data_IF_839684855622
#
_entry.id   IF_839684855622
#
_cell.length_a   1.000
_cell.length_b   1.000
_cell.length_c   1.000
_cell.angle_alpha   90.00
_cell.angle_beta   90.00
_cell.angle_gamma   90.00
#
_symmetry.space_group_name_H-M   'P 1'
#
loop_
_entity.id
_entity.type
_entity.pdbx_description
1 polymer ?
#
# COMPACT_ATOMS: atom_id res chain seq x y z
N UNK A 1 -31.34 -27.08 -25.65
CA UNK A 1 -30.33 -26.44 -24.69
C UNK A 1 -28.79 -25.78 -26.06
N UNK A 2 -28.98 -24.43 -26.41
CA UNK A 2 -28.17 -23.93 -27.48
C UNK A 2 -26.85 -23.78 -26.85
N UNK A 3 -25.68 -24.71 -27.71
CA UNK A 3 -24.30 -24.41 -26.84
C UNK A 3 -24.01 -22.50 -27.76
N UNK A 4 -23.74 -22.00 -26.74
CA UNK A 4 -22.93 -20.53 -26.91
C UNK A 4 -21.77 -20.62 -27.38
N UNK A 5 -21.44 -21.13 -29.00
CA UNK A 5 -20.38 -21.11 -29.28
C UNK A 5 -19.64 -20.05 -29.54
N UNK A 6 -18.57 -19.65 -28.83
CA UNK A 6 -17.83 -18.11 -28.66
C UNK A 6 -17.19 -18.36 -30.22
N UNK A 7 -17.55 -17.56 -31.39
CA UNK A 7 -16.62 -17.50 -31.90
C UNK A 7 -15.17 -16.44 -32.36
N UNK A 8 -14.24 -17.42 -32.50
CA UNK A 8 -13.14 -16.76 -32.36
C UNK A 8 -12.83 -15.72 -33.83
N UNK A 9 -13.30 -14.52 -33.11
CA UNK A 9 -12.69 -13.27 -33.96
C UNK A 9 -11.53 -12.61 -34.05
N UNK A 10 -10.79 -12.99 -33.63
CA UNK A 10 -9.11 -12.42 -33.21
C UNK A 10 -7.52 -13.37 -33.86
N UNK A 11 -7.09 -13.41 -34.81
CA UNK A 11 -5.87 -14.29 -35.01
C UNK A 11 -4.74 -14.32 -34.65
N UNK A 12 -4.79 -13.61 -33.03
CA UNK A 12 -3.66 -13.27 -32.14
C UNK A 12 -3.45 -14.46 -31.49
N UNK A 13 -4.41 -15.24 -30.79
CA UNK A 13 -4.28 -16.61 -29.62
C UNK A 13 -3.27 -17.00 -30.08
N UNK A 14 -2.48 -17.57 -29.62
CA UNK A 14 -1.33 -18.59 -29.40
C UNK A 14 -1.55 -20.25 -29.27
N UNK A 15 -1.55 -20.48 -30.16
CA UNK A 15 -2.13 -22.29 -29.87
C UNK A 15 -1.56 -22.67 -28.77
N UNK A 16 -2.78 -23.54 -28.43
CA UNK A 16 -2.80 -24.33 -26.95
C UNK A 16 -1.93 -25.33 -27.34
N UNK A 17 -0.25 -25.25 -26.76
CA UNK A 17 0.95 -26.09 -27.55
C UNK A 17 0.52 -27.83 -26.27
N UNK A 18 -0.11 -27.03 -25.21
CA UNK A 18 0.17 -28.50 -23.96
C UNK A 18 -1.33 -28.25 -23.40
N UNK A 19 -1.87 -29.56 -22.82
CA UNK A 19 -3.01 -29.47 -22.17
C UNK A 19 -2.26 -29.51 -20.46
N UNK A 20 -2.44 -28.17 -20.10
CA UNK A 20 -2.01 -27.84 -18.12
C UNK A 20 -2.89 -29.09 -17.51
N UNK A 21 -3.67 -29.71 -17.53
CA UNK A 21 -4.75 -30.30 -16.75
C UNK A 21 -4.21 -31.67 -16.56
N UNK A 22 -3.46 -32.02 -17.15
CA UNK A 22 -2.59 -33.70 -17.38
C UNK A 22 -1.79 -33.45 -16.05
N UNK A 23 -1.78 -34.65 -15.68
CA UNK A 23 -1.04 -34.98 -14.32
C UNK A 23 0.65 -35.12 -14.59
N UNK A 24 0.94 -35.04 -16.12
CA UNK A 24 2.34 -35.17 -16.35
C UNK A 24 2.87 -33.68 -16.41
N UNK A 25 2.26 -32.91 -16.60
CA UNK A 25 2.60 -31.45 -16.75
C UNK A 25 2.97 -30.91 -15.41
N UNK A 26 2.04 -31.39 -14.28
CA UNK A 26 2.72 -30.81 -12.81
C UNK A 26 3.72 -31.76 -12.11
N UNK A 27 3.78 -32.76 -12.81
CA UNK A 27 4.84 -33.99 -12.30
C UNK A 27 6.17 -34.18 -12.68
N UNK A 28 6.70 -32.82 -12.92
CA UNK A 28 7.43 -32.58 -14.04
C UNK A 28 9.26 -31.72 -12.51
N UNK A 29 10.25 -32.22 -13.03
CA UNK A 29 11.18 -31.34 -12.05
C UNK A 29 11.00 -30.01 -12.03
N UNK A 30 10.99 -29.08 -12.86
CA UNK A 30 10.71 -27.81 -13.54
C UNK A 30 9.38 -27.14 -12.14
N UNK A 31 8.56 -28.04 -12.28
CA UNK A 31 7.82 -27.34 -11.25
C UNK A 31 7.78 -27.85 -9.89
N UNK A 32 8.55 -28.72 -9.13
CA UNK A 32 8.95 -29.16 -8.13
C UNK A 32 10.27 -28.23 -7.45
N UNK A 33 11.01 -27.57 -8.56
CA UNK A 33 12.18 -26.20 -8.38
C UNK A 33 10.99 -24.98 -7.95
N UNK A 34 10.18 -25.05 -9.49
CA UNK A 34 9.06 -23.26 -9.08
C UNK A 34 8.51 -23.17 -7.66
N UNK A 35 8.02 -24.54 -7.11
CA UNK A 35 7.70 -24.95 -5.82
C UNK A 35 8.04 -24.45 -4.92
N UNK A 36 9.66 -25.48 -4.62
CA UNK A 36 10.70 -25.08 -3.76
C UNK A 36 11.27 -23.27 -3.60
N UNK A 37 10.76 -22.74 -4.91
CA UNK A 37 11.36 -21.19 -4.47
C UNK A 37 10.14 -20.21 -3.93
N UNK A 38 9.55 -20.91 -4.30
CA UNK A 38 7.68 -20.44 -3.72
C UNK A 38 7.35 -20.81 -1.86
N UNK A 39 7.55 -21.98 -1.69
CA UNK A 39 7.81 -22.19 -0.64
C UNK A 39 9.09 -21.74 0.74
N UNK A 40 10.04 -21.18 0.00
CA UNK A 40 10.67 -20.39 0.33
C UNK A 40 11.07 -19.39 0.81
N UNK A 41 10.35 -18.89 -0.10
CA UNK A 41 9.88 -17.38 -0.76
C UNK A 41 9.19 -16.90 0.70
N UNK A 42 7.54 -17.57 0.73
CA UNK A 42 6.63 -17.58 1.63
C UNK A 42 7.16 -17.87 2.79
N UNK A 43 8.00 -19.38 3.25
CA UNK A 43 8.58 -19.35 4.33
C UNK A 43 9.05 -17.98 5.42
N UNK A 44 10.26 -17.50 4.51
CA UNK A 44 10.92 -16.15 4.95
C UNK A 44 9.98 -15.19 5.11
N UNK A 45 8.76 -15.22 4.09
CA UNK A 45 8.03 -14.11 4.72
C UNK A 45 7.12 -14.24 5.58
N UNK A 46 6.60 -15.68 6.18
CA UNK A 46 6.25 -15.81 7.76
C UNK A 46 6.82 -15.58 8.64
N UNK A 47 8.51 -16.32 8.35
CA UNK A 47 9.16 -15.72 9.31
C UNK A 47 9.46 -14.22 9.78
N UNK A 48 9.58 -13.92 8.70
CA UNK A 48 9.80 -11.93 9.14
C UNK A 48 8.63 -11.38 9.43
N UNK A 49 7.28 -11.63 9.07
CA UNK A 49 5.95 -11.43 9.68
C UNK A 49 5.53 -11.96 11.21
N UNK A 50 6.22 -13.15 11.54
CA UNK A 50 6.26 -13.29 12.89
C UNK A 50 7.55 -12.88 14.08
N UNK A 51 8.32 -12.78 13.59
CA UNK A 51 9.50 -12.03 14.32
C UNK A 51 9.77 -10.70 14.37
N UNK A 52 8.61 -9.78 13.37
CA UNK A 52 8.56 -8.53 13.53
C UNK A 52 7.22 -7.77 14.27
N UNK A 53 6.45 -8.86 13.79
CA UNK A 53 5.07 -8.21 14.27
C UNK A 53 4.42 -9.45 15.50
N UNK A 54 5.08 -10.48 15.50
CA UNK A 54 3.92 -11.71 16.76
C UNK A 54 4.91 -11.73 17.70
N UNK A 55 6.63 -11.86 18.04
CA UNK A 55 7.13 -12.53 18.80
C UNK A 55 7.62 -10.78 19.62
N UNK A 56 7.77 -9.44 18.88
CA UNK A 56 8.17 -8.12 19.90
C UNK A 56 7.15 -7.73 20.80
N UNK A 57 5.76 -8.48 20.38
CA UNK A 57 4.61 -7.96 21.44
C UNK A 57 4.92 -8.87 22.67
N UNK A 58 5.42 -9.65 22.98
CA UNK A 58 5.19 -10.46 24.14
C UNK A 58 6.50 -10.13 24.97
N UNK A 59 8.19 -9.58 24.42
CA UNK A 59 8.66 -9.20 25.16
C UNK A 59 8.54 -7.48 25.52
N UNK A 60 7.61 -6.71 24.98
CA UNK A 60 7.40 -5.72 25.44
C UNK A 60 6.15 -5.18 26.56
N UNK A 61 5.98 -6.23 27.17
CA UNK A 61 5.02 -6.07 28.53
C UNK A 61 6.48 -6.38 29.72
N UNK A 62 7.10 -6.70 29.35
CA UNK A 62 8.84 -6.50 30.48
C UNK A 62 9.37 -5.20 30.48
N UNK A 63 9.28 -4.71 29.23
CA UNK A 63 10.07 -3.63 28.87
C UNK A 63 9.77 -1.88 28.90
N UNK A 64 8.43 -1.99 30.01
CA UNK A 64 8.21 -0.36 29.97
C UNK A 64 9.61 0.60 30.64
N UNK A 65 9.68 1.55 29.99
CA UNK A 65 11.15 2.03 29.96
C UNK A 65 12.14 1.97 29.25
N UNK A 66 11.96 2.09 27.59
CA UNK A 66 12.70 2.94 26.68
C UNK A 66 12.24 3.37 25.44
N UNK A 67 11.85 4.75 25.14
CA UNK A 67 11.38 5.25 24.02
C UNK A 67 12.18 5.07 23.03
N UNK A 68 12.26 3.74 21.96
CA UNK A 68 13.16 3.54 20.69
C UNK A 68 11.44 2.84 20.73
N UNK A 69 10.63 3.36 19.72
CA UNK A 69 9.82 3.30 18.59
C UNK A 69 9.60 2.41 18.03
N UNK A 70 9.27 1.00 18.56
CA UNK A 70 8.79 -0.49 17.83
C UNK A 70 9.21 -0.08 16.33
N UNK A 71 9.50 -0.86 15.52
CA UNK A 71 9.37 -0.84 13.96
C UNK A 71 8.06 -1.10 13.33
N UNK A 72 7.43 -2.01 13.89
CA UNK A 72 6.27 -2.57 13.84
C UNK A 72 4.82 -1.77 13.97
N UNK A 73 5.35 -0.28 15.01
CA UNK A 73 4.44 0.57 15.75
C UNK A 73 3.87 1.38 14.81
N UNK A 74 2.45 1.40 14.47
CA UNK A 74 0.99 2.59 13.73
C UNK A 74 0.75 3.32 14.89
N UNK A 75 0.67 4.67 14.64
CA UNK A 75 -0.16 5.49 15.52
C UNK A 75 -1.22 6.16 14.62
N UNK A 76 -2.48 6.17 15.23
CA UNK A 76 -4.06 6.49 14.12
C UNK A 76 -3.41 7.65 13.69
N UNK A 77 -3.24 8.71 13.96
CA UNK A 77 -3.17 9.87 13.19
C UNK A 77 -2.06 9.89 11.86
N UNK A 78 -1.41 8.89 11.53
CA UNK A 78 -0.56 8.62 10.73
C UNK A 78 -1.40 8.36 9.57
N UNK A 79 -2.61 7.43 9.78
CA UNK A 79 -3.43 6.78 8.47
C UNK A 79 -4.08 8.11 7.37
N UNK A 80 -3.66 9.37 8.61
CA UNK A 80 -5.08 11.06 7.52
C UNK A 80 -4.03 11.42 7.79
N UNK A 81 -2.85 12.43 8.24
CA UNK A 81 -2.36 13.56 8.43
C UNK A 81 -1.06 13.57 7.62
N UNK A 82 -0.74 14.71 7.55
CA UNK A 82 0.15 15.38 6.08
C UNK A 82 1.43 15.12 6.88
N UNK A 83 3.14 15.21 5.95
CA UNK A 83 3.85 14.85 6.59
C UNK A 83 4.81 16.42 7.40
N UNK A 84 3.73 17.73 6.92
CA UNK A 84 3.97 18.80 6.90
C UNK A 84 2.97 19.17 8.03
N UNK A 85 3.42 20.07 8.98
CA UNK A 85 2.68 20.47 10.12
C UNK A 85 1.43 21.19 9.28
N UNK A 86 2.20 21.93 8.65
CA UNK A 86 1.27 23.85 7.64
C UNK A 86 0.81 22.94 7.27
N UNK A 87 0.63 21.63 6.36
CA UNK A 87 -0.66 21.36 5.37
C UNK A 87 -1.69 21.17 5.90
N UNK A 88 -2.59 22.06 5.71
CA UNK A 88 -4.53 21.01 6.21
C UNK A 88 -4.47 19.55 5.58
N UNK A 89 -5.06 18.62 6.56
CA UNK A 89 -5.53 16.96 6.22
C UNK A 89 -6.57 16.87 4.81
N UNK A 90 -6.73 18.27 4.70
CA UNK A 90 -7.93 18.19 3.47
C UNK A 90 -7.24 18.31 2.59
N UNK A 91 -5.84 18.70 2.49
CA UNK A 91 -5.19 18.95 1.01
C UNK A 91 -5.02 17.40 0.76
N UNK A 92 -4.81 16.43 1.80
CA UNK A 92 -4.45 14.63 1.77
C UNK A 92 -5.98 14.02 0.80
N UNK A 93 -6.89 14.23 1.68
CA UNK A 93 -8.45 13.81 1.73
C UNK A 93 -8.39 14.27 0.07
N UNK A 94 -8.52 15.89 -0.42
CA UNK A 94 -8.99 15.90 -1.85
C UNK A 94 -8.07 15.01 -2.72
N UNK A 95 -6.91 15.08 -2.60
CA UNK A 95 -5.75 13.88 -3.28
C UNK A 95 -5.98 12.62 -3.56
N UNK A 96 -7.03 12.13 -2.19
CA UNK A 96 -6.93 10.39 -2.01
C UNK A 96 -8.30 10.59 -2.88
N UNK A 97 -9.22 11.54 -3.03
CA UNK A 97 -10.38 11.52 -3.49
C UNK A 97 -10.28 11.78 -4.67
N UNK A 98 -9.70 12.46 -5.45
CA UNK A 98 -9.34 12.23 -7.10
C UNK A 98 -9.05 11.24 -7.54
N UNK A 99 -7.66 10.84 -6.50
CA UNK A 99 -6.80 9.53 -7.12
C UNK A 99 -7.74 8.15 -7.20
N UNK A 100 -8.73 8.36 -5.79
CA UNK A 100 -9.62 7.18 -6.15
C UNK A 100 -10.99 7.29 -7.38
N UNK A 101 -11.34 7.94 -7.52
CA UNK A 101 -11.95 8.76 -8.41
C UNK A 101 -11.71 8.28 -10.10
N UNK A 102 -10.32 8.74 -10.81
CA UNK A 102 -9.35 8.47 -11.27
C UNK A 102 -9.36 6.83 -11.54
N UNK A 103 -9.06 6.25 -10.72
CA UNK A 103 -8.25 4.78 -10.75
C UNK A 103 -9.85 3.76 -10.52
N UNK A 104 -10.65 4.55 -9.95
CA UNK A 104 -12.31 3.69 -10.23
C UNK A 104 -12.82 3.48 -11.80
N UNK A 105 -12.50 5.05 -12.21
CA UNK A 105 -12.98 5.14 -13.71
C UNK A 105 -12.32 4.21 -14.72
N UNK A 106 -10.92 4.70 -14.27
CA UNK A 106 -9.97 3.65 -15.14
C UNK A 106 -10.05 1.92 -15.17
N UNK A 107 -10.42 1.56 -14.24
CA UNK A 107 -10.72 0.22 -13.93
C UNK A 107 -12.02 -0.57 -14.68
N UNK A 108 -13.23 0.60 -14.11
CA UNK A 108 -14.44 0.29 -14.76
C UNK A 108 -14.17 0.71 -16.28
N UNK A 109 -13.53 1.58 -16.82
CA UNK A 109 -13.21 1.77 -18.15
C UNK A 109 -12.83 0.19 -19.20
N UNK A 110 -11.83 -0.52 -18.37
CA UNK A 110 -11.23 -1.21 -18.61
C UNK A 110 -12.15 -2.74 -18.88
N UNK A 111 -12.76 -2.74 -17.73
CA UNK A 111 -13.48 -3.60 -17.42
C UNK A 111 -14.96 -3.44 -18.61
N UNK A 112 -15.11 -2.47 -18.99
CA UNK A 112 -16.15 -1.87 -19.80
C UNK A 112 -15.96 -2.78 -21.24
N UNK A 113 -14.54 -2.31 -21.92
CA UNK A 113 -13.57 -2.36 -22.90
C UNK A 113 -13.31 -3.95 -23.60
N UNK A 114 -12.60 -4.20 -22.39
CA UNK A 114 -11.99 -5.96 -22.53
C UNK A 114 -12.66 -7.11 -21.63
N UNK A 115 -13.60 -6.67 -20.64
CA UNK A 115 -14.88 -7.61 -19.79
C UNK A 115 -14.29 -7.70 -18.93
N UNK A 116 -14.61 -8.79 -17.68
CA UNK A 116 -14.14 -9.37 -16.59
C UNK A 116 -12.97 -10.06 -16.29
N UNK A 117 -12.51 -10.71 -17.74
CA UNK A 117 -11.36 -11.59 -17.65
C UNK A 117 -10.14 -10.84 -17.35
N UNK A 118 -9.95 -9.50 -17.62
CA UNK A 118 -8.95 -8.51 -17.57
C UNK A 118 -8.06 -9.17 -15.54
N UNK A 119 -9.50 -9.55 -15.32
CA UNK A 119 -8.66 -9.64 -13.38
C UNK A 119 -8.20 -11.05 -13.61
N UNK A 120 -7.84 -12.02 -14.26
CA UNK A 120 -6.84 -13.07 -14.52
C UNK A 120 -5.19 -12.22 -14.88
N UNK A 121 -4.98 -10.74 -14.79
CA UNK A 121 -3.53 -10.33 -14.58
C UNK A 121 -3.37 -9.81 -13.49
N UNK A 122 -2.25 -10.42 -13.06
CA UNK A 122 -1.16 -9.75 -11.88
C UNK A 122 -1.56 -8.43 -11.98
N UNK A 123 -1.32 -7.44 -12.72
CA UNK A 123 -1.54 -6.12 -13.39
C UNK A 123 -2.41 -5.76 -12.55
N UNK A 124 -3.88 -6.14 -12.92
CA UNK A 124 -5.23 -5.73 -12.88
C UNK A 124 -5.70 -5.69 -11.44
N UNK A 125 -4.86 -6.99 -10.31
CA UNK A 125 -5.25 -7.27 -9.35
C UNK A 125 -4.75 -6.33 -8.26
N UNK A 126 -3.58 -5.60 -9.12
CA UNK A 126 -2.45 -4.56 -8.07
C UNK A 126 -3.08 -3.37 -8.67
N UNK A 127 -3.44 -3.38 -9.90
CA UNK A 127 -4.41 -1.89 -9.80
C UNK A 127 -5.72 -1.76 -9.07
N UNK A 128 -6.31 -2.86 -9.02
CA UNK A 128 -7.66 -2.67 -8.06
C UNK A 128 -6.87 -2.43 -6.51
N UNK A 129 -5.77 -3.26 -6.28
CA UNK A 129 -5.44 -3.39 -5.18
C UNK A 129 -5.11 -1.94 -4.69
N UNK A 130 -4.64 -1.05 -5.61
CA UNK A 130 -4.41 0.56 -5.38
C UNK A 130 -5.60 1.62 -5.25
N UNK A 131 -6.47 0.96 -6.22
CA UNK A 131 -7.47 1.37 -6.37
C UNK A 131 -8.68 1.54 -4.82
N UNK A 132 -8.51 0.39 -4.00
CA UNK A 132 -8.76 -0.28 -2.91
C UNK A 132 -7.61 0.65 -1.54
N UNK A 133 -6.73 0.60 -1.40
CA UNK A 133 -6.31 1.67 -0.91
C UNK A 133 -6.06 2.93 -0.88
N UNK A 134 -6.74 3.85 -1.77
CA UNK A 134 -7.43 4.98 -2.11
C UNK A 134 -8.51 5.23 -1.45
N UNK A 135 -9.40 4.14 -2.11
CA UNK A 135 -10.82 3.91 -1.21
C UNK A 135 -10.73 4.11 0.14
N UNK A 136 -9.75 3.50 1.29
CA UNK A 136 -9.65 3.24 2.47
C UNK A 136 -9.16 4.56 3.00
N UNK A 137 -8.08 5.06 2.31
CA UNK A 137 -6.96 6.29 2.49
C UNK A 137 -8.32 7.47 2.78
N UNK A 138 -9.19 7.34 1.77
CA UNK A 138 -10.20 8.58 1.79
C UNK A 138 -11.32 8.22 2.96
N UNK A 139 -11.66 7.19 3.24
CA UNK A 139 -12.06 6.83 4.43
C UNK A 139 -11.55 7.30 5.46
N UNK A 140 -10.05 7.21 5.87
CA UNK A 140 -9.81 7.38 6.84
C UNK A 140 -9.12 9.13 7.32
N UNK A 141 -8.85 9.68 5.86
CA UNK A 141 -8.76 10.82 5.80
C UNK A 141 -9.81 11.60 6.10
N UNK A 142 -11.34 11.63 5.78
CA UNK A 142 -12.70 11.72 5.92
C UNK A 142 -12.70 11.89 7.73
N UNK A 143 -12.53 10.53 8.26
CA UNK A 143 -12.56 10.41 10.09
C UNK A 143 -11.15 11.36 10.44
N UNK A 144 -10.12 11.43 9.90
CA UNK A 144 -9.00 12.42 10.53
C UNK A 144 -9.69 14.18 10.85
N UNK A 145 -10.42 14.36 9.50
CA UNK A 145 -10.68 15.91 9.16
C UNK A 145 -12.06 15.87 10.03
N UNK A 146 -13.07 15.19 10.44
CA UNK A 146 -14.06 15.03 11.32
C UNK A 146 -13.33 15.20 12.57
N UNK A 147 -12.51 14.74 12.87
CA UNK A 147 -11.77 14.30 14.45
C UNK A 147 -11.31 15.91 14.75
N UNK A 148 -10.11 16.22 13.92
CA UNK A 148 -10.26 17.92 13.80
C UNK A 148 -10.93 19.21 14.02
N UNK A 149 -12.36 18.65 13.19
CA UNK A 149 -12.74 19.92 13.05
C UNK A 149 -13.89 19.69 14.53
N UNK A 150 -13.98 18.18 14.88
CA UNK A 150 -14.54 18.37 16.34
C UNK A 150 -13.88 18.86 17.80
N UNK A 151 -12.07 18.32 17.69
CA UNK A 151 -11.52 19.43 18.63
C UNK A 151 -11.39 20.71 18.20
N UNK A 152 -11.11 21.51 16.68
CA UNK A 152 -11.74 23.02 16.97
C UNK A 152 -13.12 23.49 17.50
N UNK A 153 -14.21 22.69 17.53
CA UNK A 153 -15.36 23.12 17.54
C UNK A 153 -15.29 22.99 19.87
N UNK A 154 -14.55 22.19 19.97
CA UNK A 154 -14.36 21.71 21.51
C UNK A 154 -13.72 22.86 22.04
N UNK A 155 -12.72 23.55 21.26
CA UNK A 155 -11.95 24.43 21.80
C UNK A 155 -12.36 26.00 22.08
N UNK A 156 -12.88 26.07 20.60
CA UNK A 156 -14.06 27.03 20.72
C UNK A 156 -14.98 27.65 21.68
N UNK A 157 -15.18 26.43 22.27
CA UNK A 157 -17.16 26.75 23.23
C UNK A 157 -16.04 26.91 24.39
N UNK A 158 -15.49 25.85 24.70
CA UNK A 158 -14.22 26.26 25.99
C UNK A 158 -13.90 27.50 26.07
N UNK A 159 -13.15 28.03 25.17
CA UNK A 159 -12.67 28.99 24.97
C UNK A 159 -13.39 30.64 25.18
N UNK A 160 -14.95 30.69 24.74
CA UNK A 160 -16.19 31.09 24.87
C UNK A 160 -16.60 31.23 25.80
N UNK A 161 -15.92 29.94 26.88
CA UNK A 161 -16.93 30.13 28.26
C UNK A 161 -15.76 30.20 29.52
N UNK A 162 -14.64 31.06 28.66
CA UNK A 162 -14.00 31.45 29.78
C UNK A 162 -13.74 32.50 29.31
N UNK A 163 -14.09 33.71 28.05
CA UNK A 163 -13.95 34.56 28.08
C UNK A 163 -15.04 34.95 28.45
N UNK A 164 -16.88 34.85 29.10
CA UNK A 164 -17.40 35.40 29.01
C UNK A 164 -17.24 35.05 31.05
N UNK A 165 -16.53 34.45 31.63
CA UNK A 165 -16.19 35.01 33.07
C UNK A 165 -15.50 35.92 33.29
N UNK A 166 -13.97 36.21 32.42
CA UNK A 166 -13.42 37.42 32.48
C UNK A 166 -14.16 38.61 32.29
N UNK A 167 -15.28 39.09 32.02
CA UNK A 167 -16.27 40.03 31.79
C UNK A 167 -16.71 41.15 33.06
N UNK A 168 -16.85 40.24 34.04
CA UNK A 168 -17.56 40.25 35.28
C UNK A 168 -17.05 40.09 36.79
N UNK A 169 -15.57 41.07 36.67
CA UNK A 169 -15.06 41.00 38.21
C UNK A 169 -14.76 42.85 38.20
N UNK A 170 -15.86 43.46 39.24
CA UNK A 170 -15.92 44.67 39.89
C UNK A 170 -14.63 44.89 40.53
N UNK A 171 -13.46 46.21 40.84
CA UNK A 171 -12.79 45.82 41.85
C UNK A 171 -13.17 46.20 43.23
N UNK A 172 -12.60 44.96 44.38
CA UNK A 172 -12.81 45.77 45.59
C UNK A 172 -11.29 44.75 45.89
N UNK A 173 -10.40 45.85 46.75
CA UNK A 173 -9.40 45.66 47.64
C UNK A 173 -9.43 44.38 49.15
N UNK A 174 -7.97 43.62 49.13
CA UNK A 174 -7.77 43.23 50.21
C UNK A 174 -8.03 42.01 50.71
N UNK A 175 -6.85 40.94 50.17
CA UNK A 175 -6.15 39.93 51.34
C UNK A 175 -5.42 38.90 50.76
N UNK A 176 -4.05 38.98 51.73
CA UNK A 176 -3.12 38.29 51.66
C UNK A 176 -3.56 36.66 51.79
N UNK A 177 -3.08 35.53 51.09
CA UNK A 177 -2.18 34.29 51.40
C UNK A 177 -1.87 33.83 49.96
N UNK A 178 -0.96 33.45 50.40
CA UNK A 178 0.36 33.02 49.36
C UNK A 178 0.06 31.69 49.57
N UNK A 179 -0.44 31.70 47.93
CA UNK A 179 -0.81 30.06 47.22
C UNK A 179 0.70 29.93 46.14
N UNK A 180 1.85 29.51 46.14
CA UNK A 180 2.09 28.95 44.82
C UNK A 180 1.36 28.40 43.77
N UNK A 181 0.42 28.93 43.28
CA UNK A 181 0.14 28.60 41.89
C UNK A 181 0.98 28.47 41.05
N UNK A 182 1.23 26.99 40.76
CA UNK A 182 2.11 26.27 39.65
C UNK A 182 1.39 26.96 38.40
N UNK A 183 1.88 27.98 38.04
CA UNK A 183 1.75 28.32 36.19
C UNK A 183 1.82 26.92 35.28
N UNK A 184 0.85 26.33 35.14
CA UNK A 184 0.49 25.61 33.85
C UNK A 184 0.31 26.05 32.91
N UNK A 185 1.73 26.32 32.59
CA UNK A 185 2.51 26.32 31.18
C UNK A 185 1.21 25.38 30.30
N UNK A 186 0.66 26.07 29.51
CA UNK A 186 -0.20 25.35 28.42
C UNK A 186 0.06 24.91 27.35
N UNK A 187 1.64 24.84 27.26
CA UNK A 187 2.12 24.95 25.94
C UNK A 187 3.01 23.73 25.62
N UNK A 188 2.84 22.72 26.13
CA UNK A 188 3.47 21.08 26.29
C UNK A 188 1.86 19.76 26.67
N UNK A 189 0.76 19.99 25.96
CA UNK A 189 0.18 18.86 25.50
C UNK A 189 1.01 18.01 25.29
N UNK A 190 1.73 17.16 25.59
CA UNK A 190 2.46 15.71 25.19
C UNK A 190 1.05 14.97 24.34
N UNK A 191 0.23 15.47 23.17
CA UNK A 191 -0.76 14.13 23.39
C UNK A 191 -0.01 13.04 23.49
N UNK A 192 -0.35 12.01 24.10
CA UNK A 192 -0.12 10.62 24.04
C UNK A 192 -0.88 10.23 22.53
N UNK A 193 0.09 9.63 21.76
CA UNK A 193 -0.45 9.33 20.32
C UNK A 193 -0.97 8.19 20.73
N UNK A 194 -2.30 8.09 20.20
CA UNK A 194 -2.94 6.57 20.10
C UNK A 194 -2.45 5.84 19.31
N UNK A 195 -2.21 4.43 19.25
CA UNK A 195 -1.70 3.48 18.31
C UNK A 195 -3.29 2.69 17.42
N UNK A 196 -2.77 2.47 16.45
CA UNK A 196 -3.79 2.47 15.73
C UNK A 196 -4.49 1.00 15.83
N UNK A 197 -5.98 1.52 15.64
CA UNK A 197 -6.44 -0.10 15.72
C UNK A 197 -5.96 -1.46 14.81
N UNK A 198 -6.58 -2.39 14.89
CA UNK A 198 -6.26 -3.26 13.78
C UNK A 198 -6.56 -2.71 12.30
N UNK A 199 -7.82 -1.82 11.85
CA UNK A 199 -7.79 -0.77 10.56
C UNK A 199 -6.80 -0.33 9.77
N UNK A 200 -5.92 0.45 11.25
CA UNK A 200 -4.95 1.43 10.42
C UNK A 200 -3.76 0.23 10.16
N UNK A 201 -3.73 -0.45 10.90
CA UNK A 201 -2.34 -1.86 10.23
C UNK A 201 -2.86 -2.55 9.50
N UNK A 202 -4.43 -2.82 8.96
CA UNK A 202 -4.66 -3.56 6.91
C UNK A 202 -4.27 -2.15 6.32
N UNK A 203 -4.44 -0.89 6.88
CA UNK A 203 -4.23 -0.23 5.54
C UNK A 203 -2.84 0.81 5.49
N UNK A 204 -2.14 0.31 6.46
CA UNK A 204 -0.65 0.41 6.16
C UNK A 204 0.48 -1.05 5.65
N UNK A 205 -0.46 -2.10 5.39
CA UNK A 205 0.03 -3.27 5.03
C UNK A 205 -0.63 -3.00 3.39
N UNK A 206 -2.04 -3.02 3.33
CA UNK A 206 -2.43 -2.61 1.58
C UNK A 206 -1.34 -1.85 1.20
N UNK A 207 -0.60 -0.50 1.66
CA UNK A 207 -0.03 0.84 1.42
C UNK A 207 1.46 0.05 0.63
N UNK A 208 1.92 -0.95 1.56
CA UNK A 208 3.48 -1.48 1.13
C UNK A 208 3.00 -2.69 0.09
N UNK A 209 1.89 -3.41 0.35
CA UNK A 209 1.93 -4.05 -0.42
C UNK A 209 1.73 -3.51 -1.85
N UNK A 210 0.84 -2.29 -2.17
CA UNK A 210 0.79 -1.54 -3.22
C UNK A 210 2.36 -1.15 -3.72
N UNK A 211 3.26 -0.41 -2.80
CA UNK A 211 3.94 0.15 -3.06
C UNK A 211 5.09 -0.87 -3.71
N UNK A 212 5.40 -2.19 -3.37
CA UNK A 212 6.14 -3.20 -4.01
C UNK A 212 5.54 -3.42 -5.37
N UNK A 213 4.11 -4.07 -4.99
CA UNK A 213 3.35 -4.48 -6.50
C UNK A 213 3.49 -3.70 -7.41
N UNK A 214 2.78 -2.12 -7.83
CA UNK A 214 3.13 -1.33 -8.52
C UNK A 214 4.81 -1.37 -8.89
N UNK A 215 5.44 -0.96 -8.50
CA UNK A 215 7.09 -0.97 -8.83
C UNK A 215 7.52 -2.05 -9.44
N UNK A 216 7.12 -3.70 -8.90
CA UNK A 216 7.41 -4.62 -9.73
C UNK A 216 6.69 -4.82 -11.26
N UNK A 217 5.09 -4.24 -11.11
CA UNK A 217 4.61 -4.56 -12.47
C UNK A 217 4.78 -3.45 -13.78
N UNK A 218 5.05 -2.09 -13.16
CA UNK A 218 5.24 -1.19 -14.10
C UNK A 218 7.08 -1.62 -14.28
N UNK A 219 7.86 -1.72 -13.75
CA UNK A 219 9.33 -2.72 -14.29
C UNK A 219 9.17 -3.73 -14.75
N UNK A 220 8.39 -4.74 -14.83
CA UNK A 220 8.05 -5.65 -15.77
C UNK A 220 8.11 -5.77 -16.91
N UNK A 221 6.19 -4.46 -17.10
CA UNK A 221 5.74 -4.35 -18.44
C UNK A 221 6.88 -3.25 -19.04
N UNK A 222 7.64 -2.78 -18.40
CA UNK A 222 7.96 -1.23 -18.99
C UNK A 222 9.34 -1.81 -20.08
N UNK A 223 10.07 -2.69 -18.80
CA UNK A 223 11.42 -3.39 -19.33
C UNK A 223 11.48 -4.36 -19.78
N UNK A 224 10.64 -5.30 -19.68
CA UNK A 224 10.69 -6.64 -20.10
C UNK A 224 9.44 -6.82 -21.26
N UNK A 225 8.18 -6.70 -21.36
CA UNK A 225 7.11 -6.82 -21.78
C UNK A 225 7.43 -6.35 -22.87
N UNK A 226 6.86 -5.38 -22.65
CA UNK A 226 6.77 -4.07 -23.82
C UNK A 226 7.47 -4.15 -25.06
N UNK A 227 9.30 -4.36 -24.36
CA UNK A 227 9.93 -4.46 -25.70
C UNK A 227 10.21 -5.46 -26.27
N UNK A 228 9.99 -6.54 -25.69
CA UNK A 228 9.61 -8.04 -26.51
C UNK A 228 8.15 -7.62 -27.20
N UNK A 229 7.69 -6.89 -27.03
CA UNK A 229 6.22 -6.76 -27.78
C UNK A 229 6.14 -5.86 -29.32
N UNK A 230 7.09 -4.80 -29.18
CA UNK A 230 7.30 -3.85 -29.71
C UNK A 230 7.89 -4.23 -31.09
N UNK A 231 8.83 -5.37 -30.97
CA UNK A 231 9.44 -5.86 -32.04
C UNK A 231 8.49 -6.30 -32.91
N UNK A 232 7.02 -6.36 -32.46
CA UNK A 232 6.41 -7.64 -33.44
C UNK A 232 5.26 -6.29 -33.82
N UNK A 233 5.86 -5.30 -33.52
CA UNK A 233 4.52 -3.65 -34.42
C UNK A 233 3.47 -3.93 -33.39
N UNK A 234 3.59 -4.00 -31.98
CA UNK A 234 2.09 -4.03 -31.33
C UNK A 234 2.33 -2.19 -31.08
N UNK A 235 1.02 -1.50 -31.47
CA UNK A 235 0.41 -0.40 -30.74
C UNK A 235 0.31 -0.66 -28.92
N UNK A 236 1.11 0.46 -28.40
CA UNK A 236 0.34 0.35 -27.10
C UNK A 236 -0.88 0.86 -26.62
N UNK A 237 -1.72 0.27 -26.20
CA UNK A 237 -3.07 0.39 -25.96
C UNK A 237 -2.86 1.81 -24.41
N UNK A 238 -4.15 3.03 -25.22
CA UNK A 238 -4.10 3.85 -23.67
C UNK A 238 -4.21 3.85 -22.19
N UNK A 239 -5.34 2.75 -22.34
CA UNK A 239 -6.11 2.25 -20.76
C UNK A 239 -4.50 1.32 -20.22
N UNK A 240 -4.15 0.56 -21.19
CA UNK A 240 -2.37 -0.25 -20.60
C UNK A 240 -1.72 0.88 -20.19
N UNK A 241 -1.63 1.93 -20.58
CA UNK A 241 -0.71 3.00 -20.64
C UNK A 241 -0.62 3.42 -19.54
N UNK A 242 -1.92 4.14 -18.84
CA UNK A 242 -2.33 4.50 -17.84
C UNK A 242 -2.08 3.62 -17.07
N UNK A 243 -2.64 2.12 -17.19
CA UNK A 243 -2.95 1.20 -15.56
C UNK A 243 -1.14 1.11 -15.26
N UNK A 244 0.01 1.07 -15.95
CA UNK A 244 0.87 1.28 -15.73
C UNK A 244 1.71 2.51 -15.80
N UNK A 245 1.28 3.56 -15.86
CA UNK A 245 1.94 4.94 -15.24
C UNK A 245 0.97 5.88 -14.21
N UNK A 246 -0.24 5.79 -14.15
CA UNK A 246 -0.78 6.31 -13.45
C UNK A 246 -1.30 5.94 -11.47
N UNK A 247 -1.31 4.57 -12.19
CA UNK A 247 -0.62 4.13 -10.62
C UNK A 247 0.25 4.42 -9.60
N UNK A 248 1.46 4.37 -10.38
CA UNK A 248 2.64 4.71 -9.71
C UNK A 248 2.91 5.87 -9.29
N UNK A 249 2.12 6.98 -10.06
CA UNK A 249 1.95 8.47 -9.87
C UNK A 249 1.11 9.00 -8.77
N UNK A 250 0.27 8.30 -8.91
CA UNK A 250 -0.50 8.33 -7.54
C UNK A 250 -0.53 8.01 -6.67
N UNK A 251 0.40 6.79 -6.42
CA UNK A 251 1.41 6.56 -5.48
C UNK A 251 1.97 7.09 -4.41
N UNK A 252 3.04 7.77 -5.52
CA UNK A 252 3.91 8.43 -5.18
C UNK A 252 3.72 9.38 -4.66
N UNK A 253 2.64 10.54 -5.29
CA UNK A 253 2.15 11.55 -4.66
C UNK A 253 1.45 11.29 -3.56
N UNK A 254 0.67 10.04 -3.41
CA UNK A 254 0.52 9.89 -1.78
C UNK A 254 1.07 9.90 -0.89
N UNK A 255 2.28 9.40 -0.93
CA UNK A 255 3.36 8.81 -0.45
C UNK A 255 4.56 10.31 -0.12
N UNK A 256 4.04 11.29 -0.94
CA UNK A 256 5.15 12.75 -0.43
C UNK A 256 4.28 13.57 0.22
N UNK A 257 2.56 13.32 0.20
CA UNK A 257 1.82 14.37 0.99
C UNK A 257 2.06 13.36 2.58
N UNK A 258 1.85 12.02 2.80
CA UNK A 258 1.18 11.07 4.11
C UNK A 258 2.09 11.24 4.68
N UNK A 259 2.15 10.91 6.35
CA UNK A 259 3.25 11.06 7.02
C UNK A 259 3.55 9.19 7.43
N UNK A 260 2.77 8.08 6.95
CA UNK A 260 2.91 7.01 7.28
C UNK A 260 4.22 6.30 6.77
N UNK A 261 4.41 6.06 8.32
CA UNK A 261 5.64 5.06 8.62
C UNK A 261 5.64 3.92 7.59
N UNK A 262 6.63 3.35 6.89
CA UNK A 262 6.89 2.66 6.15
C UNK A 262 8.24 1.60 6.55
N UNK A 263 8.07 0.69 7.17
CA UNK A 263 8.45 -0.38 8.01
C UNK A 263 8.79 -1.39 7.32
N UNK A 264 10.38 -1.63 6.35
CA UNK A 264 10.65 -2.72 5.69
C UNK A 264 10.72 -3.97 5.63
N UNK A 265 10.43 -4.57 7.33
CA UNK A 265 10.06 -6.11 7.35
C UNK A 265 8.23 -5.99 6.40
N UNK A 266 7.63 -5.54 6.77
CA UNK A 266 6.70 -5.43 6.06
C UNK A 266 6.33 -5.73 4.29
N UNK A 267 7.64 -5.65 3.82
CA UNK A 267 7.78 -6.15 2.56
C UNK A 267 7.35 -8.04 2.33
N UNK A 268 7.58 -8.48 3.24
CA UNK A 268 6.92 -9.67 3.80
C UNK A 268 5.42 -10.11 3.06
N UNK A 269 4.66 -8.88 2.94
CA UNK A 269 3.14 -9.33 2.90
C UNK A 269 3.09 -8.81 1.16
N UNK A 270 3.77 -8.15 0.78
CA UNK A 270 3.93 -8.15 -0.91
C UNK A 270 4.39 -9.50 -1.38
N UNK A 271 5.79 -10.18 -0.74
CA UNK A 271 6.05 -10.84 -1.63
C UNK A 271 4.86 -12.35 -1.12
N UNK A 272 4.11 -11.96 0.11
CA UNK A 272 3.00 -13.78 -0.05
C UNK A 272 1.87 -13.01 -0.62
N UNK A 273 1.52 -11.50 -1.19
CA UNK A 273 0.40 -11.23 -2.29
C UNK A 273 0.79 -11.84 -3.25
N UNK A 274 2.30 -11.46 -4.00
CA UNK A 274 2.61 -11.76 -5.10
C UNK A 274 2.38 -13.71 -5.54
N UNK A 275 3.09 -14.50 -4.28
CA UNK A 275 2.86 -16.12 -4.05
C UNK A 275 1.72 -16.42 -4.20
N UNK A 276 0.59 -15.93 -3.40
CA UNK A 276 -1.08 -15.85 -3.64
C UNK A 276 -1.37 -15.99 -5.31
N UNK A 277 -1.21 -15.05 -5.76
CA UNK A 277 -1.07 -14.89 -7.42
C UNK A 277 -0.90 -16.28 -8.08
N UNK A 278 0.22 -16.42 -8.05
CA UNK A 278 1.07 -17.57 -8.91
C UNK A 278 0.04 -19.06 -8.09
N UNK A 279 0.03 -19.01 -6.99
CA UNK A 279 -1.01 -20.27 -6.21
C UNK A 279 -2.18 -20.23 -7.10
N UNK A 280 -3.15 -19.15 -6.88
CA UNK A 280 -4.49 -19.13 -7.71
C UNK A 280 -4.23 -19.17 -9.08
N UNK A 281 -3.15 -18.53 -9.88
CA UNK A 281 -2.78 -19.28 -11.59
C UNK A 281 -2.49 -21.06 -11.27
N UNK A 282 -1.66 -21.27 -10.45
CA UNK A 282 -1.50 -22.69 -10.43
C UNK A 282 -3.19 -23.83 -10.50
N UNK A 283 -3.80 -23.07 -9.71
CA UNK A 283 -5.13 -24.05 -9.52
C UNK A 283 -5.78 -24.22 -10.53
N UNK A 284 -5.82 -22.47 -10.79
CA UNK A 284 -6.78 -22.42 -12.70
C UNK A 284 -6.00 -23.49 -13.42
N UNK A 285 -4.84 -23.02 -13.97
CA UNK A 285 -3.78 -24.51 -15.05
C UNK A 285 -4.31 -25.79 -14.50
N UNK A 286 -4.64 -25.95 -13.57
CA UNK A 286 -4.72 -27.61 -12.97
C UNK A 286 -6.18 -27.85 -12.97
N UNK A 287 -7.00 -27.07 -12.84
CA UNK A 287 -8.40 -27.16 -13.28
C UNK A 287 -9.10 -27.22 -14.87
N UNK A 288 -8.51 -26.17 -15.48
CA UNK A 288 -8.92 -25.66 -16.86
C UNK A 288 -7.67 -25.16 -17.67
N UNK A 289 -7.65 -26.00 -18.92
CA UNK A 289 -6.42 -25.37 -20.07
C UNK A 289 -6.59 -24.31 -20.19
N UNK A 290 -6.18 -23.43 -20.05
CA UNK A 290 -6.05 -22.02 -20.59
C UNK A 290 -5.04 -21.60 -20.54
N UNK A 291 -4.24 -20.38 -21.19
CA UNK A 291 -3.05 -20.04 -21.82
C UNK A 291 -2.59 -19.06 -20.22
N UNK A 292 -1.46 -18.86 -20.12
CA UNK A 292 -0.71 -18.41 -18.85
C UNK A 292 -0.85 -16.70 -19.20
N UNK A 293 -1.30 -15.72 -18.47
CA UNK A 293 -1.28 -14.53 -18.36
C UNK A 293 -0.03 -13.77 -18.86
N UNK A 294 1.03 -14.91 -18.20
CA UNK A 294 2.80 -14.08 -18.32
C UNK A 294 3.38 -15.50 -18.88
N UNK A 295 4.28 -15.82 -20.10
CA UNK A 295 4.75 -16.54 -20.56
C UNK A 295 6.19 -17.05 -19.20
N UNK A 296 6.85 -16.27 -18.44
CA UNK A 296 7.21 -16.88 -17.72
C UNK A 296 6.55 -17.67 -16.38
N UNK A 297 5.23 -17.18 -16.36
CA UNK A 297 4.43 -18.62 -15.25
C UNK A 297 4.56 -19.94 -16.19
N UNK A 298 4.72 -20.23 -17.42
CA UNK A 298 4.47 -21.40 -18.42
C UNK A 298 5.96 -22.10 -17.60
N UNK A 299 5.19 -23.74 -17.34
CA UNK A 299 6.37 -24.42 -16.88
C UNK A 299 6.39 -25.53 -17.50
N UNK A 300 6.23 -25.42 -18.92
CA UNK A 300 6.45 -26.19 -20.44
C UNK A 300 7.93 -25.88 -20.68
N UNK A 301 8.32 -24.64 -19.82
CA UNK A 301 9.65 -24.31 -20.39
C UNK A 301 10.90 -24.88 -19.76
N UNK A 302 11.22 -25.33 -20.14
CA UNK A 302 13.07 -25.86 -19.29
C UNK A 302 13.55 -24.29 -18.60
N UNK A 303 13.10 -23.55 -18.83
CA UNK A 303 13.89 -22.32 -18.07
C UNK A 303 13.20 -21.44 -17.18
N UNK A 304 11.90 -22.18 -16.90
CA UNK A 304 10.64 -22.00 -15.55
C UNK A 304 11.53 -21.67 -14.28
N UNK A 305 11.99 -22.46 -13.81
CA UNK A 305 12.31 -22.13 -12.35
C UNK A 305 13.45 -21.24 -12.38
N UNK A 306 14.18 -20.63 -13.26
CA UNK A 306 15.13 -19.42 -13.36
C UNK A 306 14.45 -18.43 -13.33
N UNK A 307 13.36 -18.19 -14.41
CA UNK A 307 11.77 -17.14 -14.21
C UNK A 307 11.38 -17.24 -12.89
N UNK A 308 10.62 -18.29 -12.05
CA UNK A 308 10.21 -18.23 -11.09
C UNK A 308 11.34 -17.42 -10.04
N UNK A 309 12.52 -18.06 -10.36
CA UNK A 309 13.36 -17.03 -9.04
C UNK A 309 13.75 -15.53 -9.72
N UNK A 310 14.18 -15.43 -10.89
CA UNK A 310 14.35 -13.54 -11.25
C UNK A 310 13.36 -13.41 -10.65
N UNK A 311 12.01 -13.53 -10.86
CA UNK A 311 10.37 -12.95 -10.63
C UNK A 311 10.77 -12.86 -9.02
N UNK A 312 10.74 -14.02 -8.11
CA UNK A 312 11.47 -13.18 -6.51
C UNK A 312 12.57 -12.97 -6.10
N UNK A 313 13.76 -12.84 -7.32
CA UNK A 313 14.82 -12.09 -6.55
C UNK A 313 14.35 -10.13 -7.44
N UNK A 314 13.35 -10.02 -8.09
CA UNK A 314 12.97 -8.61 -8.37
C UNK A 314 12.15 -8.15 -7.30
N UNK A 315 11.71 -8.87 -6.56
CA UNK A 315 11.08 -8.16 -4.93
C UNK A 315 11.81 -7.06 -4.55
N UNK A 316 13.01 -7.11 -4.44
CA UNK A 316 14.36 -6.83 -3.48
C UNK A 316 14.35 -5.90 -4.24
N UNK A 317 14.77 -5.54 -5.52
CA UNK A 317 14.98 -4.09 -5.89
C UNK A 317 13.96 -2.98 -6.10
N UNK A 318 12.55 -3.68 -6.71
CA UNK A 318 11.45 -2.74 -6.81
C UNK A 318 10.72 -2.58 -5.48
N UNK A 319 10.81 -3.39 -4.36
CA UNK A 319 10.87 -2.41 -3.19
C UNK A 319 11.53 -1.61 -2.45
N UNK A 320 12.58 -1.84 -2.79
CA UNK A 320 14.35 -1.18 -2.36
C UNK A 320 13.98 0.32 -3.20
N UNK A 321 13.62 0.13 -3.95
CA UNK A 321 13.67 1.89 -4.91
C UNK A 321 12.44 2.44 -4.33
N UNK A 322 11.33 1.81 -3.65
CA UNK A 322 10.17 2.24 -2.74
C UNK A 322 10.95 2.98 -1.42
N UNK A 323 11.70 2.64 -1.30
CA UNK A 323 12.15 2.58 0.34
C UNK A 323 13.06 3.63 -0.09
N UNK A 324 13.37 3.60 -1.07
CA UNK A 324 14.74 4.81 -1.33
C UNK A 324 13.78 6.18 -1.23
N UNK A 325 12.89 6.09 -2.39
CA UNK A 325 11.66 7.44 -2.20
C UNK A 325 11.12 7.87 -0.96
N UNK A 326 10.84 7.07 0.05
CA UNK A 326 10.18 7.42 1.02
C UNK A 326 11.82 8.04 1.99
N UNK A 327 12.76 7.10 1.69
CA UNK A 327 13.59 8.04 2.66
C UNK A 327 14.19 9.44 2.03
N UNK A 328 14.49 9.48 0.34
CA UNK A 328 14.82 10.59 -0.01
C UNK A 328 13.50 11.47 0.70
N UNK A 329 12.44 11.66 0.60
CA UNK A 329 11.13 12.24 0.77
C UNK A 329 11.64 12.85 2.26
N UNK A 330 12.30 11.85 3.25
CA UNK A 330 12.15 12.44 4.66
C UNK A 330 13.43 13.30 4.66
N UNK A 331 14.23 12.71 4.12
CA UNK A 331 16.00 13.35 3.93
C UNK A 331 15.74 15.25 3.49
N UNK A 332 14.70 15.26 2.59
CA UNK A 332 14.17 16.29 1.36
C UNK A 332 13.79 17.28 2.63
N UNK A 333 12.45 16.82 3.25
CA UNK A 333 11.59 17.54 4.03
C UNK A 333 12.41 18.13 4.95
N UNK A 334 13.32 17.57 5.89
CA UNK A 334 13.79 17.68 7.27
C UNK A 334 14.79 18.46 6.73
N UNK A 335 15.47 18.94 5.35
CA UNK A 335 16.51 19.76 5.34
C UNK A 335 15.51 20.97 4.66
N UNK A 336 14.54 21.22 3.74
CA UNK A 336 13.88 21.92 3.71
C UNK A 336 12.90 22.89 5.04
N UNK A 337 12.32 22.08 5.37
CA UNK A 337 11.03 22.37 6.26
C UNK A 337 11.55 22.14 7.76
N UNK A 338 13.07 22.37 8.04
CA UNK A 338 13.50 22.22 9.90
C UNK A 338 11.60 22.59 11.12
N UNK A 339 12.27 21.73 11.61
CA UNK A 339 10.86 21.83 12.96
C UNK A 339 9.83 21.79 12.35
N UNK A 340 9.35 21.83 11.20
CA UNK A 340 7.71 21.76 10.28
C UNK A 340 7.28 20.08 10.12
N UNK A 341 8.62 19.44 10.07
CA UNK A 341 8.20 17.84 9.57
C UNK A 341 7.74 16.92 10.88
N UNK A 342 6.64 16.44 10.53
CA UNK A 342 6.25 15.11 11.63
C UNK A 342 6.98 13.98 10.76
N UNK A 343 8.39 14.03 11.27
CA UNK A 343 9.20 12.73 10.73
C UNK A 343 9.12 11.75 11.57
N UNK A 344 8.93 10.79 11.71
CA UNK A 344 8.12 9.71 12.29
C UNK A 344 9.41 8.51 12.32
N UNK A 345 10.45 7.90 12.81
CA UNK A 345 11.38 7.32 12.15
C UNK A 345 11.58 5.62 12.02
#
# INVERSE_FOLDING_TARGET
MGFITWSPSHTWQPTMTTDTTTSSYWLNWRFFFCALWLLISMSLASYLIFKYEGFNKQRSSERRENHQDTDGLLYEDEAWNTCLIGIHPSWLLLYRIISFIVLLALIIANVAADGPGIFYYYTQLTFTLVTIYFGLGTCFSIYGCLLKQNEFRGRTVNGASLDAVSTFMVPTLDRVLDIPELTKNHNQEFHVRKIAGVWGYIFQIIYQICAGAVFLTDFVFWFILYPLRTSNHYSLDFLVFCMHTINAVFLIGDTSLNCMRFPVFRFAYFVLWTATFVIIQWIIHACVTVWWPYPFLDLSSSYAPLWYLVVALMHFPCYGLFILIVKLKHFWLSRSFPGSTRTVY
#
